data_IF_489694521722
#
_entry.id   IF_489694521722
#
_cell.length_a   1.000
_cell.length_b   1.000
_cell.length_c   1.000
_cell.angle_alpha   90.00
_cell.angle_beta   90.00
_cell.angle_gamma   90.00
#
_symmetry.space_group_name_H-M   'P 1'
#
loop_
_entity.id
_entity.type
_entity.pdbx_description
1 polymer ?
#
# COMPACT_ATOMS: atom_id res chain seq x y z
N UNK A 1 21.85 4.56 -0.02
CA UNK A 1 21.11 5.74 -0.43
C UNK A 1 20.68 6.47 -1.54
N UNK A 2 21.49 6.30 -2.29
CA UNK A 2 20.57 6.31 -3.65
C UNK A 2 19.93 5.92 -4.94
N UNK A 3 19.60 4.65 -4.18
CA UNK A 3 19.39 3.37 -4.75
C UNK A 3 17.84 2.94 -5.08
N UNK A 4 16.87 3.53 -4.84
CA UNK A 4 15.31 3.30 -4.88
C UNK A 4 14.99 4.99 -5.82
N UNK A 5 15.37 5.97 -5.50
CA UNK A 5 15.20 7.35 -6.68
C UNK A 5 15.82 6.98 -8.22
N UNK A 6 16.49 5.91 -7.61
CA UNK A 6 16.94 5.55 -9.64
C UNK A 6 16.08 4.63 -9.83
N UNK A 7 15.42 3.92 -9.40
CA UNK A 7 14.54 2.57 -9.93
C UNK A 7 13.42 3.42 -10.47
N UNK A 8 12.83 4.32 -10.00
CA UNK A 8 11.75 5.02 -10.38
C UNK A 8 11.97 5.62 -12.05
N UNK A 9 13.39 6.27 -11.61
CA UNK A 9 14.03 6.76 -12.55
C UNK A 9 14.56 6.12 -13.94
N UNK A 10 14.95 5.12 -13.85
CA UNK A 10 15.75 4.31 -14.45
C UNK A 10 14.48 3.55 -15.28
N UNK A 11 13.27 3.47 -14.90
CA UNK A 11 12.11 2.50 -15.32
C UNK A 11 11.34 3.58 -15.81
N UNK A 12 11.65 5.07 -16.13
CA UNK A 12 10.75 5.79 -16.82
C UNK A 12 11.67 5.98 -18.03
N UNK A 13 12.98 6.24 -17.94
CA UNK A 13 14.12 6.19 -18.90
C UNK A 13 14.01 5.13 -19.78
N UNK A 14 13.33 3.72 -18.96
CA UNK A 14 13.45 2.55 -19.94
C UNK A 14 11.97 2.22 -20.83
N UNK A 15 10.97 2.69 -19.61
CA UNK A 15 9.34 2.56 -20.53
C UNK A 15 9.38 3.14 -21.96
N UNK A 16 9.89 4.11 -22.51
CA UNK A 16 10.11 4.06 -23.57
C UNK A 16 10.94 3.64 -24.54
N UNK A 17 11.25 3.09 -24.35
CA UNK A 17 12.41 2.03 -25.50
C UNK A 17 11.84 0.68 -26.08
N UNK A 18 11.45 1.16 -27.19
CA UNK A 18 10.95 0.19 -27.65
C UNK A 18 9.77 1.41 -29.04
N UNK A 19 9.03 2.33 -28.48
CA UNK A 19 8.41 3.53 -29.01
C UNK A 19 9.28 4.25 -29.98
N UNK A 20 10.71 4.74 -30.30
CA UNK A 20 11.25 5.32 -30.63
C UNK A 20 11.46 6.66 -29.82
N UNK A 21 10.57 6.98 -28.92
CA UNK A 21 10.72 7.79 -28.28
C UNK A 21 12.10 7.90 -27.17
N UNK A 22 12.71 9.38 -26.92
CA UNK A 22 13.18 9.30 -25.37
C UNK A 22 12.82 10.53 -24.70
N UNK A 23 13.02 10.41 -23.30
CA UNK A 23 12.02 11.60 -22.64
C UNK A 23 13.31 12.31 -22.70
N UNK A 24 13.23 13.83 -22.12
CA UNK A 24 14.12 14.14 -21.89
C UNK A 24 14.59 14.65 -20.18
N UNK A 25 15.69 14.98 -20.21
CA UNK A 25 16.27 15.21 -18.86
C UNK A 25 15.20 15.61 -17.72
N UNK A 26 14.47 17.02 -18.31
CA UNK A 26 13.39 17.67 -17.83
C UNK A 26 12.24 16.93 -17.36
N UNK A 27 12.20 16.68 -18.57
CA UNK A 27 10.93 15.56 -18.29
C UNK A 27 10.39 14.64 -17.59
N UNK A 28 11.64 13.61 -17.38
CA UNK A 28 11.64 12.59 -16.21
C UNK A 28 11.94 13.46 -15.04
N UNK A 29 12.80 14.23 -14.63
CA UNK A 29 12.90 15.32 -13.64
C UNK A 29 11.50 15.65 -12.76
N UNK A 30 10.91 16.23 -13.74
CA UNK A 30 9.24 16.37 -13.32
C UNK A 30 8.34 15.00 -13.14
N UNK A 31 8.57 14.21 -13.70
CA UNK A 31 7.37 12.89 -13.25
C UNK A 31 8.27 12.54 -11.78
N UNK A 32 9.73 12.19 -11.96
CA UNK A 32 10.30 12.01 -10.49
C UNK A 32 9.64 12.90 -9.17
N UNK A 33 9.94 14.22 -9.26
CA UNK A 33 9.05 15.27 -8.50
C UNK A 33 7.78 14.74 -8.22
N UNK A 34 7.03 14.58 -9.10
CA UNK A 34 5.29 14.46 -9.03
C UNK A 34 5.05 13.25 -8.68
N UNK A 35 5.83 12.39 -8.78
CA UNK A 35 5.71 10.75 -8.14
C UNK A 35 5.94 11.33 -6.44
N UNK A 36 6.49 12.16 -5.83
CA UNK A 36 6.67 12.74 -4.39
C UNK A 36 5.88 13.21 -3.64
N UNK A 37 4.53 14.05 -4.46
CA UNK A 37 3.56 14.61 -3.94
C UNK A 37 2.21 14.22 -4.83
N UNK A 38 1.51 13.05 -4.49
CA UNK A 38 0.49 12.65 -5.02
C UNK A 38 -1.03 12.91 -3.43
N UNK A 39 -1.44 13.69 -4.41
CA UNK A 39 -3.26 13.80 -3.68
C UNK A 39 -4.25 12.66 -3.45
N UNK A 40 -4.32 12.79 -2.35
CA UNK A 40 -5.43 11.87 -1.44
C UNK A 40 -6.92 11.98 -2.50
N UNK A 41 -7.22 10.44 -2.26
CA UNK A 41 -8.62 10.32 -2.81
C UNK A 41 -9.65 10.52 -1.86
N UNK A 42 -10.38 11.87 -2.36
CA UNK A 42 -11.43 12.05 -1.46
C UNK A 42 -11.76 11.46 -0.06
N UNK A 43 -12.21 9.92 -0.15
CA UNK A 43 -12.56 8.69 0.55
C UNK A 43 -11.86 8.52 1.72
N UNK A 44 -9.76 9.20 1.60
CA UNK A 44 -9.38 8.81 2.55
C UNK A 44 -9.28 9.56 3.73
N UNK A 45 -10.09 10.78 3.81
CA UNK A 45 -9.84 11.41 5.24
C UNK A 45 -11.15 10.96 5.63
N UNK A 46 -12.23 10.68 4.88
CA UNK A 46 -13.38 10.05 6.15
C UNK A 46 -13.26 9.08 6.96
N UNK A 47 -11.84 7.99 5.94
CA UNK A 47 -11.60 6.99 5.87
C UNK A 47 -10.61 6.89 7.73
N UNK A 48 -9.75 7.98 7.63
CA UNK A 48 -8.63 7.90 8.42
C UNK A 48 -9.59 8.63 9.77
N UNK A 49 -10.90 9.28 9.49
CA UNK A 49 -11.15 9.36 11.06
C UNK A 49 -12.37 8.43 11.53
N UNK A 50 -12.13 7.33 10.55
CA UNK A 50 -13.02 6.33 11.15
C UNK A 50 -12.20 5.21 11.66
N UNK A 51 -10.63 5.26 11.25
CA UNK A 51 -10.08 3.81 12.09
C UNK A 51 -9.65 4.72 13.16
N UNK A 52 -9.52 6.28 13.78
CA UNK A 52 -8.84 7.06 14.67
C UNK A 52 -10.01 7.06 15.79
N UNK A 53 -11.10 6.92 15.29
CA UNK A 53 -11.98 6.49 16.30
C UNK A 53 -12.50 5.43 16.89
N UNK A 54 -11.34 4.45 16.46
CA UNK A 54 -11.55 3.13 17.15
C UNK A 54 -10.32 2.45 17.58
N UNK A 55 -9.91 2.65 19.33
CA UNK A 55 -8.99 2.48 19.96
C UNK A 55 -8.82 0.47 19.41
N UNK A 56 -9.49 -0.18 18.85
CA UNK A 56 -9.18 -1.50 18.41
C UNK A 56 -8.51 -1.76 17.67
N UNK A 57 -8.22 -1.09 16.67
CA UNK A 57 -7.00 -0.81 15.03
C UNK A 57 -6.17 -0.07 15.78
N UNK A 58 -5.30 -0.87 14.69
CA UNK A 58 -3.82 -0.31 14.90
C UNK A 58 -3.21 -0.14 13.23
N UNK A 59 -3.25 0.47 12.92
CA UNK A 59 -2.75 1.36 11.77
C UNK A 59 -1.64 1.67 10.81
N UNK A 60 -0.81 0.67 10.25
CA UNK A 60 0.49 0.88 9.25
C UNK A 60 0.25 1.61 7.70
N UNK A 61 1.69 1.98 7.93
CA UNK A 61 1.78 1.96 6.35
C UNK A 61 2.68 0.90 5.71
N UNK A 62 2.22 -0.34 4.98
CA UNK A 62 3.03 -1.04 4.62
C UNK A 62 3.67 -0.75 2.88
N UNK A 63 4.79 -0.13 2.96
CA UNK A 63 5.42 0.32 1.74
C UNK A 63 6.41 -0.39 1.15
N UNK A 64 6.38 -0.64 -0.07
CA UNK A 64 7.66 -1.48 -1.14
C UNK A 64 8.83 -0.34 -1.47
N UNK A 65 8.65 1.22 -0.87
CA UNK A 65 9.90 2.16 -1.14
C UNK A 65 10.46 2.54 0.14
N UNK A 66 11.00 3.56 0.02
CA UNK A 66 12.06 3.98 1.37
C UNK A 66 11.49 5.15 2.02
N UNK A 67 11.65 5.46 3.15
CA UNK A 67 11.20 6.45 3.88
C UNK A 67 11.45 8.13 3.37
N UNK A 68 12.85 8.11 2.24
CA UNK A 68 13.06 9.16 1.66
C UNK A 68 11.71 9.50 0.60
N UNK A 69 10.98 8.22 -0.25
CA UNK A 69 10.36 8.54 -0.92
C UNK A 69 8.45 8.86 -0.36
N UNK A 70 8.32 8.42 0.72
CA UNK A 70 7.30 8.11 1.56
C UNK A 70 6.70 9.58 2.10
N UNK A 71 8.08 10.19 2.53
CA UNK A 71 8.05 11.05 3.87
C UNK A 71 7.37 12.20 3.16
N UNK A 72 7.61 13.09 1.96
CA UNK A 72 6.84 13.85 1.62
C UNK A 72 5.37 13.67 1.22
N UNK A 73 5.34 12.73 0.54
CA UNK A 73 3.61 12.03 0.32
C UNK A 73 2.81 12.05 1.61
N UNK A 74 3.24 11.51 2.73
CA UNK A 74 2.41 11.21 4.15
C UNK A 74 2.94 12.14 5.11
N UNK A 75 4.21 13.28 5.06
CA UNK A 75 4.16 13.72 6.34
C UNK A 75 4.08 15.17 5.98
N UNK A 76 4.15 15.57 4.43
CA UNK A 76 4.34 16.90 3.97
C UNK A 76 3.15 17.11 3.09
N UNK A 77 2.41 16.29 2.33
CA UNK A 77 1.45 16.59 1.73
C UNK A 77 0.81 17.18 2.48
N UNK A 78 -0.60 18.16 1.81
CA UNK A 78 -1.66 18.63 2.57
C UNK A 78 -3.09 17.98 3.03
N UNK A 79 -2.86 16.88 2.31
CA UNK A 79 -3.78 15.60 2.62
C UNK A 79 -3.74 15.03 3.23
N UNK A 80 -2.60 14.16 3.72
CA UNK A 80 -2.16 13.51 4.79
C UNK A 80 -1.59 14.00 5.78
N UNK A 81 -0.66 14.80 5.91
CA UNK A 81 -0.24 15.58 6.93
C UNK A 81 -0.59 15.47 8.28
N UNK A 82 -2.16 15.88 8.17
CA UNK A 82 -2.93 16.56 9.10
C UNK A 82 -3.33 15.03 9.71
N UNK A 83 -3.21 13.61 9.30
CA UNK A 83 -4.01 13.04 10.21
C UNK A 83 -2.87 12.09 10.08
N UNK A 84 -1.30 12.28 9.45
CA UNK A 84 -0.49 11.33 9.52
C UNK A 84 -0.53 10.23 10.98
N UNK A 85 -0.87 10.97 12.23
CA UNK A 85 -0.80 10.73 13.66
C UNK A 85 -1.84 9.36 13.55
N UNK A 86 -2.72 9.30 12.74
CA UNK A 86 -3.04 7.81 12.77
C UNK A 86 -2.80 6.66 12.17
N UNK A 87 -1.09 6.83 11.64
CA UNK A 87 -0.77 5.54 11.33
C UNK A 87 0.63 5.48 12.66
N UNK A 88 -0.05 4.51 13.18
CA UNK A 88 1.20 3.87 14.46
C UNK A 88 2.68 4.05 13.70
N UNK A 89 3.16 3.57 12.50
CA UNK A 89 4.61 3.37 12.10
C UNK A 89 4.04 3.27 10.39
N UNK A 90 4.94 3.08 9.53
CA UNK A 90 5.32 2.72 8.17
C UNK A 90 6.57 1.99 8.33
N UNK A 91 6.14 0.64 7.81
CA UNK A 91 6.49 -0.67 7.67
C UNK A 91 7.22 -0.74 6.54
N UNK A 92 8.03 -0.31 6.42
CA UNK A 92 9.56 -0.46 5.06
C UNK A 92 9.60 -2.02 4.35
N UNK A 93 9.36 -2.22 3.24
CA UNK A 93 10.11 -4.01 2.99
C UNK A 93 11.34 -3.97 2.42
N UNK A 94 12.21 -2.94 2.08
CA UNK A 94 13.37 -2.87 1.71
C UNK A 94 14.20 -3.02 2.58
N UNK A 95 13.85 -3.06 3.77
CA UNK A 95 14.66 -3.52 4.99
C UNK A 95 14.92 -5.00 4.74
N UNK A 96 14.42 -5.87 4.88
CA UNK A 96 14.15 -7.39 4.28
C UNK A 96 15.13 -7.65 2.82
N UNK A 97 15.06 -6.92 1.89
CA UNK A 97 15.80 -6.55 0.89
C UNK A 97 14.83 -7.31 -0.45
N UNK A 98 13.68 -7.72 -0.01
CA UNK A 98 12.81 -8.14 -0.76
C UNK A 98 11.11 -7.42 -0.94
N UNK A 99 10.66 -7.80 -2.26
CA UNK A 99 9.22 -6.88 -2.36
C UNK A 99 8.74 -7.47 -1.96
N UNK A 100 7.01 -7.09 -1.82
CA UNK A 100 5.75 -8.14 -2.01
C UNK A 100 6.04 -8.42 -3.51
N UNK A 101 5.65 -9.76 -3.36
CA UNK A 101 4.75 -10.59 -3.13
C UNK A 101 5.54 -12.04 -1.97
N UNK A 102 7.23 -11.53 -1.88
CA UNK A 102 7.57 -12.56 -1.01
C UNK A 102 6.80 -12.83 0.46
N UNK A 103 7.05 -14.06 0.90
CA UNK A 103 6.91 -14.45 1.98
C UNK A 103 7.85 -13.76 3.19
N UNK A 104 9.26 -12.91 3.17
CA UNK A 104 9.78 -12.53 3.55
C UNK A 104 9.39 -11.07 4.36
N UNK A 105 8.74 -10.40 2.97
CA UNK A 105 8.18 -9.24 3.43
C UNK A 105 7.13 -9.40 3.89
N UNK A 106 5.90 -10.40 3.78
CA UNK A 106 4.83 -10.16 5.19
C UNK A 106 4.86 -10.97 6.41
N UNK A 107 6.29 -11.82 6.63
CA UNK A 107 6.55 -12.17 7.63
C UNK A 107 7.19 -10.87 8.97
N UNK A 108 7.82 -9.99 8.18
CA UNK A 108 8.69 -8.82 8.34
C UNK A 108 7.64 -7.78 8.64
N UNK A 109 6.12 -7.83 8.13
CA UNK A 109 4.95 -6.78 8.67
C UNK A 109 4.37 -7.55 10.17
N UNK A 110 4.20 -8.64 10.10
CA UNK A 110 3.64 -9.42 11.37
C UNK A 110 4.97 -9.51 12.66
N UNK A 111 5.98 -9.24 11.90
CA UNK A 111 7.04 -9.45 13.38
C UNK A 111 7.04 -7.84 14.12
N UNK A 112 6.84 -6.92 13.32
CA UNK A 112 7.11 -5.23 13.45
C UNK A 112 5.97 -5.25 14.26
N UNK A 113 4.33 -5.53 13.86
CA UNK A 113 3.06 -5.14 14.23
C UNK A 113 2.26 -6.07 15.34
N UNK A 114 2.15 -7.64 15.08
CA UNK A 114 1.71 -8.24 15.58
C UNK A 114 2.61 -9.43 16.58
N UNK A 115 3.76 -9.16 16.93
CA UNK A 115 4.26 -10.14 17.45
C UNK A 115 4.54 -11.73 16.68
N UNK A 116 4.88 -11.74 15.67
CA UNK A 116 5.31 -12.90 14.46
C UNK A 116 4.16 -13.50 14.08
N UNK A 117 4.33 -14.28 13.46
CA UNK A 117 4.05 -15.16 12.44
C UNK A 117 3.01 -15.71 12.45
N UNK A 118 2.64 -16.07 13.84
CA UNK A 118 1.52 -16.50 14.65
C UNK A 118 -0.03 -16.03 14.24
N UNK A 119 0.11 -15.02 14.74
CA UNK A 119 -0.70 -14.30 14.55
C UNK A 119 -1.29 -13.43 12.98
N UNK A 120 -0.43 -14.20 11.79
CA UNK A 120 -1.13 -13.45 10.58
C UNK A 120 -2.84 -13.25 10.01
N UNK A 121 -3.90 -14.17 10.90
CA UNK A 121 -5.05 -13.83 10.88
C UNK A 121 -5.47 -12.72 11.69
N UNK A 122 -4.78 -11.81 12.17
CA UNK A 122 -5.22 -10.60 12.71
C UNK A 122 -5.00 -9.48 12.22
N UNK A 123 -4.08 -9.40 11.07
CA UNK A 123 -3.80 -8.46 10.25
C UNK A 123 -4.21 -8.28 8.80
N UNK A 124 -4.93 -7.01 8.29
CA UNK A 124 -5.85 -6.52 7.40
C UNK A 124 -4.71 -6.03 6.54
N UNK A 125 -5.14 -6.25 5.26
CA UNK A 125 -4.10 -5.52 4.41
C UNK A 125 -5.02 -5.34 3.55
N UNK A 126 -5.27 -4.11 2.86
CA UNK A 126 -6.13 -2.95 2.40
C UNK A 126 -5.01 -2.97 1.01
N UNK A 127 -5.71 -3.09 -0.14
CA UNK A 127 -4.77 -2.55 -1.32
C UNK A 127 -5.93 -2.76 -2.75
N UNK A 128 -5.76 -1.53 -3.71
CA UNK A 128 -6.17 -1.39 -4.93
C UNK A 128 -5.02 -1.84 -5.77
N UNK A 129 -4.12 -2.85 -5.25
CA UNK A 129 -3.11 -3.78 -6.06
C UNK A 129 -3.40 -5.51 -5.96
N UNK A 130 -3.60 -5.78 -6.88
CA UNK A 130 -4.20 -7.30 -7.12
C UNK A 130 -3.31 -7.81 -6.62
N UNK A 131 -2.04 -8.37 -7.05
CA UNK A 131 -1.06 -8.97 -6.34
C UNK A 131 -0.99 -8.79 -4.62
N UNK A 132 -1.24 -7.58 -4.00
CA UNK A 132 -0.70 -7.48 -2.56
C UNK A 132 -2.24 -8.36 -1.87
N UNK A 133 -2.95 -8.03 -2.45
CA UNK A 133 -4.64 -8.90 -1.86
C UNK A 133 -3.81 -10.42 -2.03
N UNK A 134 -3.50 -11.25 -3.42
CA UNK A 134 -3.08 -12.47 -3.27
C UNK A 134 -2.11 -13.03 -2.47
N UNK A 135 -0.92 -11.99 -2.03
CA UNK A 135 0.43 -12.03 -0.90
C UNK A 135 -0.12 -12.19 0.05
N UNK A 136 -0.87 -11.00 0.77
CA UNK A 136 -1.90 -11.39 1.89
C UNK A 136 -2.20 -12.69 2.10
N UNK A 137 -2.98 -12.79 1.08
CA UNK A 137 -3.98 -14.46 1.49
C UNK A 137 -3.29 -15.38 1.36
N UNK A 138 -2.47 -14.99 0.60
CA UNK A 138 -1.36 -16.53 1.25
C UNK A 138 -0.70 -16.69 2.14
N UNK A 139 -0.28 -15.78 2.79
CA UNK A 139 0.04 -15.64 4.20
C UNK A 139 -1.09 -15.60 5.62
N UNK A 140 -2.06 -16.24 4.96
CA UNK A 140 -3.12 -16.40 6.14
C UNK A 140 -4.02 -14.89 6.88
N UNK A 141 -3.84 -13.85 6.05
CA UNK A 141 -3.75 -12.52 6.53
C UNK A 141 -5.68 -12.64 5.43
N UNK A 142 -6.37 -11.63 6.69
CA UNK A 142 -7.05 -10.45 6.35
C UNK A 142 -6.88 -9.89 4.81
N UNK A 143 -7.72 -9.47 3.62
CA UNK A 143 -7.45 -8.85 2.58
C UNK A 143 -8.63 -8.19 2.11
N UNK A 144 -8.88 -6.56 2.30
CA UNK A 144 -9.81 -6.00 1.36
C UNK A 144 -9.18 -5.40 0.14
N UNK A 145 -9.82 -5.60 -0.83
CA UNK A 145 -9.84 -5.46 -2.10
C UNK A 145 -10.80 -4.07 -2.66
N UNK A 146 -9.52 -3.14 -3.04
CA UNK A 146 -10.19 -1.24 -3.17
C UNK A 146 -10.73 -1.30 -4.72
N UNK A 147 -11.90 -1.61 -5.00
CA UNK A 147 -12.27 -1.85 -6.55
C UNK A 147 -12.61 -0.33 -6.80
N UNK A 148 -11.60 -0.15 -7.17
CA UNK A 148 -12.03 1.74 -7.58
C UNK A 148 -12.32 1.42 -8.80
N UNK A 149 -12.40 0.79 -9.91
CA UNK A 149 -13.12 0.49 -10.97
C UNK A 149 -14.22 0.12 -11.16
N UNK A 150 -14.96 -1.00 -10.37
CA UNK A 150 -16.06 -1.30 -10.06
C UNK A 150 -16.19 -2.24 -11.07
N UNK A 151 -15.17 -3.19 -11.65
CA UNK A 151 -15.24 -4.29 -12.23
C UNK A 151 -15.26 -5.70 -11.20
N UNK A 152 -15.19 -5.61 -10.14
CA UNK A 152 -15.13 -7.08 -9.36
C UNK A 152 -14.04 -7.09 -9.61
N UNK A 153 -13.38 -8.25 -8.46
CA UNK A 153 -12.49 -8.98 -8.06
C UNK A 153 -11.97 -9.87 -10.01
N UNK A 154 -10.85 -9.59 -10.30
CA UNK A 154 -10.78 -10.44 -11.89
C UNK A 154 -9.45 -10.76 -11.62
N UNK A 155 -8.46 -10.90 -10.32
CA UNK A 155 -7.37 -11.70 -10.48
C UNK A 155 -7.19 -13.03 -9.92
N UNK A 156 -8.14 -13.69 -10.33
CA UNK A 156 -8.38 -15.18 -10.28
C UNK A 156 -6.49 -15.87 -10.69
N UNK A 157 -5.94 -14.96 -10.38
CA UNK A 157 -4.14 -15.83 -10.77
C UNK A 157 -4.27 -17.18 -10.12
N UNK A 158 -4.63 -16.79 -8.93
CA UNK A 158 -4.96 -18.05 -7.88
C UNK A 158 -6.46 -17.82 -7.05
N UNK A 159 -6.90 -19.12 -7.97
CA UNK A 159 -8.29 -18.90 -7.79
C UNK A 159 -9.00 -18.66 -6.44
N UNK A 160 -8.30 -19.50 -5.37
CA UNK A 160 -8.82 -19.82 -4.22
C UNK A 160 -8.61 -18.54 -3.29
N UNK A 161 -7.12 -17.75 -3.72
CA UNK A 161 -7.14 -16.53 -3.41
C UNK A 161 -7.91 -15.69 -3.20
N UNK A 162 -9.28 -15.27 -2.92
CA UNK A 162 -9.87 -14.34 -2.78
C UNK A 162 -9.75 -13.37 -1.76
N UNK A 163 -9.41 -11.85 -1.94
CA UNK A 163 -10.29 -10.93 -0.70
C UNK A 163 -11.50 -11.95 -0.01
N UNK A 164 -11.07 -11.04 1.37
CA UNK A 164 -11.85 -11.42 2.92
C UNK A 164 -13.30 -10.32 2.33
N UNK A 165 -12.81 -9.02 1.72
CA UNK A 165 -14.14 -8.46 1.21
C UNK A 165 -13.40 -7.79 0.23
N UNK A 166 -14.59 -6.69 -0.78
CA UNK A 166 -14.51 -5.89 -1.82
C UNK A 166 -15.45 -4.67 -1.45
N UNK A 167 -14.45 -3.51 -1.62
CA UNK A 167 -15.31 -2.27 -1.16
C UNK A 167 -14.74 -1.64 -2.43
N UNK A 168 -15.69 -0.26 -2.92
CA UNK A 168 -15.41 0.65 -3.90
C UNK A 168 -15.32 2.35 -3.23
N UNK A 169 -14.95 1.99 -2.11
CA UNK A 169 -14.79 2.88 -1.02
C UNK A 169 -13.95 2.78 0.34
N UNK A 170 -12.97 3.69 0.22
CA UNK A 170 -12.30 3.19 1.55
C UNK A 170 -13.04 3.56 2.39
N UNK A 171 -14.38 3.94 2.64
CA UNK A 171 -15.23 4.68 3.77
C UNK A 171 -16.03 3.24 4.65
N UNK A 172 -15.89 2.55 3.70
CA UNK A 172 -16.65 0.78 4.09
C UNK A 172 -15.56 -0.21 4.91
N UNK A 173 -14.34 0.40 4.80
CA UNK A 173 -13.35 -0.79 5.23
C UNK A 173 -13.52 -0.89 7.09
N UNK A 174 -13.79 0.12 7.79
CA UNK A 174 -13.71 -0.03 9.53
C UNK A 174 -15.12 -0.97 9.32
N UNK A 175 -16.39 -0.52 8.71
CA UNK A 175 -17.14 -1.86 8.74
C UNK A 175 -16.67 -3.36 8.04
N UNK A 176 -16.14 -3.60 7.27
CA UNK A 176 -16.11 -4.75 6.79
C UNK A 176 -14.62 -5.06 7.84
N UNK A 177 -13.82 -4.91 8.80
CA UNK A 177 -13.13 -5.28 9.75
C UNK A 177 -14.58 -5.77 10.32
N UNK A 178 -14.83 -4.99 11.19
CA UNK A 178 -15.78 -5.44 12.08
C UNK A 178 -17.08 -6.31 11.73
N UNK A 179 -17.42 -6.34 10.90
CA UNK A 179 -18.55 -7.18 10.26
C UNK A 179 -17.38 -8.88 10.61
N UNK A 180 -15.92 -9.09 10.30
CA UNK A 180 -15.25 -10.02 10.20
C UNK A 180 -14.20 -10.52 11.52
N UNK A 181 -14.41 -9.72 12.01
CA UNK A 181 -13.70 -9.48 13.63
C UNK A 181 -14.67 -10.80 14.38
N UNK A 182 -14.15 -12.13 14.79
CA UNK A 182 -14.91 -13.39 15.53
C UNK A 182 -14.00 -13.20 16.64
#
# INVERSE_FOLDING_TARGET
MRKICSRIRNSLLHAPAGTGEQLDENVVNRLVNAYDDFKTFSDVNPMLRLLAADPNLREFVFFNGTRTIISNSVFRSKDLSPRANVFEDIIFVHVVKWYKLSQASYLHLAEQTVNGPCQMRKLWLISSNPFDIVGARSMGMNAIWVDRAGVGWKAAVVPDLQPTATVNSLEHIVEEVRAHRE
#
